data_IF_137524294857
#
_entry.id   IF_137524294857
#
_cell.length_a   1.000
_cell.length_b   1.000
_cell.length_c   1.000
_cell.angle_alpha   90.00
_cell.angle_beta   90.00
_cell.angle_gamma   90.00
#
_symmetry.space_group_name_H-M   'P 1'
#
loop_
_entity.id
_entity.type
_entity.pdbx_description
1 polymer ?
#
# COMPACT_ATOMS: atom_id res chain seq x y z
N UNK A 1 7.24 -21.53 -19.01
CA UNK A 1 6.05 -20.71 -19.53
C UNK A 1 6.01 -19.56 -20.45
N UNK A 2 5.84 -19.59 -21.80
CA UNK A 2 5.83 -18.77 -22.86
C UNK A 2 5.33 -17.48 -22.54
N UNK A 3 5.76 -16.61 -23.49
CA UNK A 3 4.90 -15.54 -23.25
C UNK A 3 3.45 -14.99 -23.38
N UNK A 4 2.75 -15.79 -24.05
CA UNK A 4 1.76 -15.91 -24.66
C UNK A 4 1.01 -16.34 -23.42
N UNK A 5 1.37 -17.91 -22.95
CA UNK A 5 0.87 -18.47 -21.80
C UNK A 5 0.91 -17.49 -20.58
N UNK A 6 1.96 -16.56 -20.17
CA UNK A 6 2.29 -15.80 -19.24
C UNK A 6 1.08 -14.44 -19.01
N UNK A 7 1.13 -13.54 -20.46
CA UNK A 7 0.04 -12.97 -20.90
C UNK A 7 -1.27 -13.60 -20.22
N UNK A 8 -1.83 -14.39 -20.79
CA UNK A 8 -2.99 -15.51 -20.84
C UNK A 8 -3.31 -15.55 -18.94
N UNK A 9 -2.20 -16.12 -18.47
CA UNK A 9 -2.06 -16.01 -17.39
C UNK A 9 -2.55 -14.73 -16.32
N UNK A 10 -1.97 -13.78 -16.76
CA UNK A 10 -1.84 -12.33 -16.04
C UNK A 10 -3.31 -11.83 -16.04
N UNK A 11 -3.93 -12.35 -17.39
CA UNK A 11 -5.12 -11.77 -17.73
C UNK A 11 -6.31 -12.40 -16.96
N UNK A 12 -6.28 -13.85 -16.88
CA UNK A 12 -7.36 -14.67 -16.16
C UNK A 12 -7.08 -14.00 -14.38
N UNK A 13 -5.69 -14.03 -14.32
CA UNK A 13 -5.56 -13.28 -12.39
C UNK A 13 -6.57 -12.17 -12.94
N UNK A 14 -6.33 -11.01 -13.39
CA UNK A 14 -6.70 -9.90 -13.50
C UNK A 14 -8.40 -9.95 -13.30
N UNK A 15 -8.71 -10.87 -14.31
CA UNK A 15 -10.16 -10.99 -14.93
C UNK A 15 -10.95 -11.47 -13.01
N UNK A 16 -10.07 -12.64 -12.70
CA UNK A 16 -10.35 -13.25 -10.94
C UNK A 16 -10.34 -12.20 -9.97
N UNK A 17 -9.25 -11.32 -10.18
CA UNK A 17 -9.20 -10.10 -9.06
C UNK A 17 -10.52 -8.79 -9.30
N UNK A 18 -10.70 -8.68 -10.30
CA UNK A 18 -12.00 -8.46 -10.45
C UNK A 18 -13.43 -8.67 -9.58
N UNK A 19 -13.92 -9.84 -10.19
CA UNK A 19 -14.47 -10.52 -9.23
C UNK A 19 -14.20 -11.18 -7.95
N UNK A 20 -13.14 -10.54 -7.11
CA UNK A 20 -13.28 -11.24 -6.17
C UNK A 20 -13.57 -10.81 -4.73
N UNK A 21 -14.47 -11.76 -4.47
CA UNK A 21 -15.59 -11.28 -2.83
C UNK A 21 -15.02 -12.55 -1.78
N UNK A 22 -13.91 -13.28 -2.20
CA UNK A 22 -13.27 -14.28 -0.58
C UNK A 22 -11.97 -13.14 0.45
N UNK A 23 -11.23 -13.29 1.08
CA UNK A 23 -10.82 -12.49 2.11
C UNK A 23 -9.59 -11.64 1.65
N UNK A 24 -9.05 -10.88 2.01
CA UNK A 24 -7.87 -10.45 1.90
C UNK A 24 -6.55 -11.17 2.17
N UNK A 25 -6.48 -11.94 3.03
CA UNK A 25 -5.88 -13.22 2.92
C UNK A 25 -5.71 -14.05 1.81
N UNK A 26 -6.51 -14.94 1.69
CA UNK A 26 -6.55 -15.61 0.11
C UNK A 26 -6.22 -14.75 -1.13
N UNK A 27 -6.53 -13.41 -0.86
CA UNK A 27 -6.57 -12.81 -1.93
C UNK A 27 -5.05 -12.78 -2.00
N UNK A 28 -4.02 -12.09 -1.24
CA UNK A 28 -2.29 -11.72 -1.31
C UNK A 28 -1.81 -13.25 -1.77
N UNK A 29 -1.77 -14.61 -0.67
CA UNK A 29 -1.81 -15.93 -1.26
C UNK A 29 -1.82 -16.55 -2.42
N UNK A 30 -3.29 -15.77 -3.60
CA UNK A 30 -3.83 -16.06 -4.66
C UNK A 30 -2.57 -15.35 -5.39
N UNK A 31 -2.26 -14.22 -4.94
CA UNK A 31 -1.85 -13.50 -6.31
C UNK A 31 -0.13 -13.95 -6.32
N UNK A 32 0.12 -14.27 -4.62
CA UNK A 32 1.74 -14.81 -4.35
C UNK A 32 2.27 -16.28 -5.29
N UNK A 33 0.62 -17.24 -5.73
CA UNK A 33 1.21 -18.42 -6.19
C UNK A 33 1.58 -18.03 -7.38
N UNK A 34 0.36 -17.14 -7.98
CA UNK A 34 0.35 -16.61 -9.56
C UNK A 34 1.47 -16.21 -9.46
N UNK A 35 2.18 -15.29 -9.48
CA UNK A 35 3.50 -14.45 -9.63
C UNK A 35 4.80 -15.23 -9.35
N UNK A 36 4.55 -16.37 -8.59
CA UNK A 36 5.80 -17.44 -8.36
C UNK A 36 5.70 -18.51 -9.06
N UNK A 37 4.52 -18.78 -9.80
CA UNK A 37 4.43 -19.54 -10.93
C UNK A 37 4.72 -18.97 -12.11
N UNK A 38 4.66 -17.49 -12.72
CA UNK A 38 5.01 -16.96 -13.75
C UNK A 38 6.68 -16.82 -13.54
N UNK A 39 7.40 -16.44 -12.35
CA UNK A 39 8.48 -16.18 -12.29
C UNK A 39 9.17 -17.73 -12.02
N UNK A 40 9.22 -18.67 -11.87
CA UNK A 40 9.57 -20.09 -11.77
C UNK A 40 9.98 -20.38 -12.79
N UNK A 41 10.24 -20.06 -13.76
CA UNK A 41 10.83 -20.46 -15.43
C UNK A 41 11.14 -18.91 -15.95
N UNK A 42 11.60 -18.15 -15.03
CA UNK A 42 12.63 -16.91 -15.52
C UNK A 42 14.11 -17.36 -15.77
N UNK A 43 14.65 -17.50 -16.71
CA UNK A 43 15.98 -17.13 -16.67
C UNK A 43 16.56 -15.83 -16.43
N UNK A 44 17.88 -15.63 -15.88
CA UNK A 44 17.29 -13.85 -15.04
C UNK A 44 17.69 -12.93 -16.70
N UNK A 45 17.70 -13.70 -18.28
CA UNK A 45 17.79 -12.63 -19.47
C UNK A 45 16.37 -12.35 -19.82
N UNK A 46 15.86 -12.98 -19.70
CA UNK A 46 14.56 -12.75 -20.25
C UNK A 46 13.65 -11.26 -19.82
N UNK A 47 14.06 -10.38 -20.95
CA UNK A 47 12.67 -9.22 -20.50
C UNK A 47 11.38 -9.27 -20.38
N UNK A 48 11.00 -8.87 -19.51
CA UNK A 48 9.35 -8.84 -19.27
C UNK A 48 9.07 -7.45 -20.57
N UNK A 49 7.85 -8.43 -21.18
CA UNK A 49 7.24 -7.54 -22.21
C UNK A 49 6.95 -6.22 -22.19
N UNK A 50 6.26 -5.22 -22.80
CA UNK A 50 5.79 -3.55 -22.02
C UNK A 50 4.30 -4.03 -21.87
N UNK A 51 3.36 -5.27 -22.73
CA UNK A 51 2.30 -5.94 -22.51
C UNK A 51 2.24 -6.52 -21.19
N UNK A 52 3.03 -6.98 -20.75
CA UNK A 52 3.18 -7.96 -19.31
C UNK A 52 3.46 -6.91 -18.26
N UNK A 53 4.03 -5.69 -18.26
CA UNK A 53 4.34 -5.08 -17.73
C UNK A 53 2.81 -4.10 -17.54
N UNK A 54 2.19 -3.41 -18.38
CA UNK A 54 0.79 -3.09 -18.12
C UNK A 54 0.00 -4.13 -17.61
N UNK A 55 -0.31 -5.00 -17.98
CA UNK A 55 -1.35 -5.52 -17.00
C UNK A 55 -1.11 -6.06 -15.82
N UNK A 56 0.55 -6.22 -15.62
CA UNK A 56 0.36 -6.21 -13.73
C UNK A 56 0.37 -5.11 -13.25
N UNK A 57 0.48 -3.80 -13.71
CA UNK A 57 0.07 -2.71 -13.50
C UNK A 57 -1.23 -2.77 -13.02
N UNK A 58 -2.04 -3.25 -13.91
CA UNK A 58 -3.63 -2.94 -13.90
C UNK A 58 -3.81 -4.02 -12.37
N UNK A 59 -3.40 -5.38 -12.63
CA UNK A 59 -3.76 -6.06 -11.44
C UNK A 59 -3.39 -5.24 -9.98
N UNK A 60 -1.86 -4.59 -10.53
CA UNK A 60 -1.52 -3.79 -9.07
C UNK A 60 -3.19 -2.96 -8.36
N UNK A 61 -3.35 -2.19 -9.74
CA UNK A 61 -4.38 -1.56 -9.26
C UNK A 61 -5.84 -1.96 -8.41
N UNK A 62 -6.13 -3.21 -9.22
CA UNK A 62 -7.32 -4.00 -8.95
C UNK A 62 -7.06 -4.32 -7.52
N UNK A 63 -5.75 -4.58 -7.35
CA UNK A 63 -5.26 -5.53 -6.02
C UNK A 63 -5.41 -4.60 -4.73
N UNK A 64 -5.03 -3.17 -5.44
CA UNK A 64 -4.71 -1.90 -4.39
C UNK A 64 -6.42 -1.35 -3.85
N UNK A 65 -7.38 -1.51 -4.89
CA UNK A 65 -8.59 -0.98 -4.76
C UNK A 65 -9.39 -2.14 -3.74
N UNK A 66 -9.22 -3.31 -4.14
CA UNK A 66 -9.90 -4.28 -3.39
C UNK A 66 -9.33 -4.43 -1.75
N UNK A 67 -8.08 -4.30 -1.71
CA UNK A 67 -7.35 -4.07 -0.34
C UNK A 67 -7.98 -2.99 0.57
N UNK A 68 -8.13 -1.55 -0.22
CA UNK A 68 -8.56 -0.55 0.55
C UNK A 68 -10.16 -0.87 0.69
N UNK A 69 -11.28 -1.85 0.02
CA UNK A 69 -12.82 -1.68 0.57
C UNK A 69 -12.42 -3.17 1.34
N UNK A 70 -11.43 -4.04 1.93
CA UNK A 70 -11.29 -4.78 2.86
C UNK A 70 -11.10 -3.67 4.35
N UNK A 71 -10.09 -2.58 4.22
CA UNK A 71 -10.36 -1.71 5.25
C UNK A 71 -11.82 -0.96 5.70
N UNK A 72 -12.40 -0.44 4.44
CA UNK A 72 -13.39 0.02 5.03
C UNK A 72 -14.68 -1.00 5.59
N UNK A 73 -14.74 -2.77 4.99
CA UNK A 73 -15.23 -3.63 5.62
C UNK A 73 -14.74 -3.85 6.98
N UNK A 74 -13.50 -3.67 7.13
CA UNK A 74 -13.09 -4.01 8.69
C UNK A 74 -13.06 -2.35 9.66
N UNK A 75 -12.76 -1.33 9.23
CA UNK A 75 -13.20 -0.75 10.35
C UNK A 75 -14.38 -0.55 11.16
N UNK A 76 -15.37 -1.16 10.34
CA UNK A 76 -16.64 -1.78 10.84
C UNK A 76 -17.70 -2.61 12.11
N UNK A 77 -15.68 -3.87 12.02
CA UNK A 77 -15.83 -4.74 13.08
C UNK A 77 -15.10 -4.77 13.77
N UNK A 78 -15.49 -5.50 14.42
CA UNK A 78 -14.24 -6.48 15.76
C UNK A 78 -13.63 -6.85 14.70
N UNK A 79 -12.37 -6.75 14.07
CA UNK A 79 -11.55 -7.76 13.31
C UNK A 79 -10.67 -8.14 14.01
N UNK A 80 -9.71 -9.85 14.22
CA UNK A 80 -8.70 -10.21 14.50
C UNK A 80 -7.93 -10.37 13.23
N UNK A 81 -7.15 -9.11 12.88
CA UNK A 81 -5.66 -9.31 12.20
C UNK A 81 -4.63 -10.51 11.82
N UNK A 82 -4.62 -10.90 11.21
CA UNK A 82 -3.54 -12.10 11.26
C UNK A 82 -1.89 -10.77 10.33
N UNK A 83 -0.79 -11.18 10.39
CA UNK A 83 0.12 -10.34 10.79
C UNK A 83 0.34 -10.06 9.22
N UNK A 84 0.03 -10.92 7.95
CA UNK A 84 0.35 -11.51 6.65
C UNK A 84 -0.21 -9.68 6.46
N UNK A 85 -1.79 -9.62 6.61
CA UNK A 85 -2.73 -8.62 6.21
C UNK A 85 -1.97 -7.33 6.60
N UNK A 86 -1.66 -7.15 7.62
CA UNK A 86 -1.14 -5.98 8.26
C UNK A 86 0.75 -5.52 7.67
N UNK A 87 1.28 -6.60 7.12
CA UNK A 87 2.73 -6.43 6.63
C UNK A 87 1.48 -5.88 5.18
N UNK A 88 0.74 -6.30 4.63
CA UNK A 88 0.29 -5.53 3.12
C UNK A 88 -0.17 -4.19 3.46
N UNK A 89 -1.39 -4.11 4.67
CA UNK A 89 -1.79 -2.43 4.72
C UNK A 89 -0.46 -1.92 4.86
N UNK A 90 0.49 -2.08 5.38
CA UNK A 90 1.80 -1.10 6.13
C UNK A 90 2.87 -1.01 4.22
N UNK A 91 3.18 -1.99 3.31
CA UNK A 91 3.11 -1.60 2.49
C UNK A 91 2.73 -0.92 1.34
N UNK A 92 0.91 -0.38 1.40
CA UNK A 92 0.01 0.66 0.61
C UNK A 92 0.95 1.67 1.15
N UNK A 93 0.79 2.36 2.71
CA UNK A 93 1.46 2.95 3.63
C UNK A 93 2.55 3.58 2.79
N UNK A 94 3.47 2.75 3.03
CA UNK A 94 4.98 2.97 2.43
C UNK A 94 4.59 3.43 0.52
N UNK A 95 4.23 3.37 0.18
CA UNK A 95 3.99 2.97 -1.32
C UNK A 95 3.44 4.53 -1.50
N UNK A 96 2.21 4.92 -0.61
CA UNK A 96 1.95 6.24 -0.81
C UNK A 96 2.82 7.40 -0.34
N UNK A 97 3.34 6.89 0.71
CA UNK A 97 4.65 8.05 1.09
C UNK A 97 5.42 8.45 0.49
N UNK A 98 6.04 7.30 -0.45
CA UNK A 98 7.11 7.71 -1.30
C UNK A 98 6.37 8.34 -2.86
N UNK A 99 5.04 7.54 -3.12
CA UNK A 99 4.17 8.82 -3.89
C UNK A 99 4.27 10.47 -3.50
N UNK A 100 3.70 10.52 -2.14
CA UNK A 100 4.01 11.94 -1.66
C UNK A 100 5.24 12.75 -1.40
N UNK A 101 6.35 11.74 -1.62
CA UNK A 101 7.67 12.41 -1.24
C UNK A 101 8.47 13.23 -2.78
N UNK A 102 7.79 12.00 -3.97
CA UNK A 102 7.51 12.19 -4.96
C UNK A 102 7.57 13.10 -6.00
N UNK A 103 5.61 13.60 -5.29
CA UNK A 103 5.27 14.61 -5.97
C UNK A 103 5.72 15.86 -5.40
N UNK A 104 6.30 15.56 -3.89
CA UNK A 104 6.99 16.92 -3.36
C UNK A 104 8.16 17.52 -4.15
N UNK A 105 8.57 16.73 -4.58
CA UNK A 105 9.90 16.85 -5.39
C UNK A 105 10.05 17.21 -6.46
N UNK A 106 8.38 16.78 -7.59
CA UNK A 106 8.16 17.57 -8.27
C UNK A 106 7.68 19.21 -8.70
N UNK A 107 6.80 19.38 -7.44
CA UNK A 107 6.29 20.51 -6.98
C UNK A 107 7.69 21.27 -6.09
N UNK A 108 8.26 20.96 -6.38
CA UNK A 108 9.97 21.87 -5.62
C UNK A 108 10.63 22.20 -6.71
N UNK A 109 10.41 21.61 -7.94
CA UNK A 109 11.39 21.80 -9.23
C UNK A 109 10.43 23.37 -9.83
N UNK A 110 11.73 24.10 -10.44
CA UNK A 110 11.37 25.20 -11.02
C UNK A 110 10.40 24.92 -12.35
N UNK A 111 10.82 23.81 -12.78
CA UNK A 111 9.45 23.38 -13.62
C UNK A 111 7.68 23.82 -13.39
N UNK A 112 8.13 23.42 -12.08
CA UNK A 112 6.31 23.52 -12.19
C UNK A 112 5.94 25.08 -11.75
N UNK A 113 6.96 25.96 -11.17
CA UNK A 113 6.53 27.45 -10.93
C UNK A 113 6.36 28.15 -12.81
N UNK A 114 7.00 27.18 -13.64
CA UNK A 114 6.88 28.24 -14.76
C UNK A 114 6.21 27.65 -16.41
N UNK A 115 6.07 26.35 -16.00
CA UNK A 115 5.35 25.82 -16.80
C UNK A 115 3.78 24.83 -16.46
N UNK A 116 3.00 26.15 -16.80
CA UNK A 116 1.00 25.91 -16.51
C UNK A 116 1.19 24.05 -17.02
N UNK A 117 1.06 23.14 -17.94
CA UNK A 117 1.34 22.01 -18.71
C UNK A 117 1.70 21.32 -17.79
N UNK A 118 2.99 21.25 -17.46
CA UNK A 118 4.12 20.77 -16.40
C UNK A 118 3.26 20.71 -15.06
N UNK A 119 2.79 21.75 -14.62
CA UNK A 119 1.96 21.94 -12.93
C UNK A 119 0.60 21.18 -13.17
N UNK A 120 0.16 21.30 -13.99
CA UNK A 120 -0.89 20.39 -14.38
C UNK A 120 -1.16 19.06 -14.40
N UNK A 121 0.20 18.78 -15.48
CA UNK A 121 0.38 17.00 -15.28
C UNK A 121 0.78 16.84 -13.98
N UNK A 122 1.23 17.47 -13.13
CA UNK A 122 1.32 17.05 -11.21
C UNK A 122 0.66 17.19 -10.68
N UNK A 123 -0.35 18.19 -10.77
CA UNK A 123 -1.71 18.53 -9.87
C UNK A 123 -2.54 17.27 -10.51
N UNK A 124 -2.72 17.10 -11.46
CA UNK A 124 -3.56 15.56 -12.05
C UNK A 124 -2.93 14.15 -11.12
N UNK A 125 -1.77 13.64 -11.66
CA UNK A 125 -1.10 12.99 -11.03
C UNK A 125 -1.67 13.08 -9.31
N UNK A 126 -1.23 13.92 -8.66
CA UNK A 126 -1.58 13.97 -7.40
C UNK A 126 -3.00 13.65 -7.23
N UNK A 127 -4.05 13.90 -7.88
CA UNK A 127 -5.29 13.69 -7.46
C UNK A 127 -5.56 12.10 -7.92
N UNK A 128 -4.81 11.79 -9.08
CA UNK A 128 -5.29 10.66 -9.54
C UNK A 128 -4.84 9.43 -8.23
N UNK A 129 -3.92 9.61 -7.92
CA UNK A 129 -2.92 8.57 -6.96
C UNK A 129 -3.35 8.96 -5.15
N UNK A 130 -3.69 10.44 -4.40
CA UNK A 130 -3.90 10.47 -3.29
C UNK A 130 -5.66 10.25 -3.19
N UNK A 131 -6.32 11.28 -4.11
CA UNK A 131 -7.60 11.11 -3.25
C UNK A 131 -8.50 9.52 -3.38
N UNK A 132 -7.95 8.56 -3.85
CA UNK A 132 -8.47 7.52 -3.78
C UNK A 132 -8.57 6.87 -2.29
N UNK A 133 -7.30 7.61 -1.69
CA UNK A 133 -6.72 7.26 -0.74
C UNK A 133 -7.22 7.92 0.67
N UNK A 134 -7.52 8.99 0.34
CA UNK A 134 -8.31 9.76 1.67
C UNK A 134 -9.07 9.30 2.32
N UNK A 135 -10.09 8.81 1.77
CA UNK A 135 -11.24 8.22 2.86
C UNK A 135 -10.47 6.84 3.77
N UNK A 136 -9.49 6.70 3.13
CA UNK A 136 -9.31 5.09 3.80
C UNK A 136 -7.97 5.29 4.68
N UNK A 137 -6.96 6.62 5.35
CA UNK A 137 -5.79 6.84 5.47
C UNK A 137 -5.85 6.97 7.17
N UNK A 138 -7.32 7.54 7.79
CA UNK A 138 -7.68 7.09 9.05
C UNK A 138 -8.09 6.14 9.57
N UNK A 139 -8.53 4.86 8.95
CA UNK A 139 -8.88 3.48 8.68
C UNK A 139 -7.75 2.75 8.84
N UNK A 140 -6.90 3.04 7.88
CA UNK A 140 -5.46 2.09 7.60
C UNK A 140 -4.50 2.31 8.43
N UNK A 141 -4.27 3.12 9.42
CA UNK A 141 -3.65 4.13 10.32
C UNK A 141 -4.24 3.55 11.99
N UNK A 142 -5.69 3.66 11.98
CA UNK A 142 -6.69 3.08 13.25
C UNK A 142 -6.10 1.39 13.08
N UNK A 143 -5.88 0.45 12.02
CA UNK A 143 -6.07 -0.59 12.04
C UNK A 143 -4.93 -1.59 12.60
N UNK A 144 -3.33 -0.78 12.23
CA UNK A 144 -2.41 -0.92 11.95
C UNK A 144 -1.83 -1.08 12.92
N UNK A 145 -1.88 0.89 13.86
CA UNK A 145 -1.98 1.06 15.08
C UNK A 145 -2.45 0.08 16.30
N UNK A 146 -3.54 -0.61 16.36
CA UNK A 146 -4.63 -1.45 16.75
C UNK A 146 -3.80 -2.97 16.98
N UNK A 147 -3.63 -3.07 15.99
CA UNK A 147 -2.34 -4.20 16.10
C UNK A 147 -1.49 -4.45 16.58
N UNK A 148 -0.34 -3.50 16.34
CA UNK A 148 0.41 -3.02 17.31
C UNK A 148 0.16 -2.96 18.82
N UNK A 149 -0.79 -1.88 19.21
CA UNK A 149 -1.25 -1.72 20.63
C UNK A 149 -1.81 -3.65 21.06
N UNK A 150 -1.94 -4.53 20.49
CA UNK A 150 -2.57 -5.86 21.00
C UNK A 150 -1.55 -6.61 21.01
N UNK A 151 -0.27 -6.71 20.08
CA UNK A 151 0.90 -7.06 20.27
C UNK A 151 1.67 -6.84 21.20
N UNK A 152 1.83 -5.50 21.71
CA UNK A 152 1.90 -5.36 23.03
C UNK A 152 1.02 -5.60 24.55
N UNK A 153 0.14 -5.70 24.12
CA UNK A 153 -0.62 -6.36 25.43
C UNK A 153 -0.56 -8.21 25.93
N UNK A 154 -0.23 -8.30 24.34
CA UNK A 154 -0.20 -10.06 24.42
C UNK A 154 1.06 -10.18 25.34
N UNK A 155 2.28 -9.52 24.86
CA UNK A 155 3.74 -9.84 25.34
C UNK A 155 4.09 -9.07 26.39
N UNK A 156 2.84 -8.32 26.93
CA UNK A 156 3.27 -7.79 28.48
C UNK A 156 2.70 -8.70 29.77
N UNK A 157 1.81 -9.78 28.95
CA UNK A 157 1.42 -10.92 29.92
C UNK A 157 1.75 -12.21 30.03
N UNK A 158 2.91 -12.18 28.95
CA UNK A 158 3.63 -13.47 29.54
C UNK A 158 5.07 -13.15 30.13
N UNK A 159 4.96 -13.54 31.18
CA UNK A 159 6.47 -13.31 32.13
C UNK A 159 6.66 -14.59 32.24
N UNK A 160 7.88 -15.18 32.20
CA UNK A 160 8.86 -16.22 32.57
C UNK A 160 8.99 -16.96 31.36
N UNK A 161 10.17 -16.86 30.65
CA UNK A 161 11.14 -17.70 30.23
C UNK A 161 12.18 -16.74 29.71
N UNK A 162 13.77 -16.65 30.29
CA UNK A 162 15.17 -16.37 30.17
C UNK A 162 15.60 -16.50 28.74
N UNK A 163 14.79 -16.08 27.41
CA UNK A 163 15.53 -16.29 26.09
C UNK A 163 15.96 -15.01 25.29
N UNK A 164 17.23 -14.95 24.81
CA UNK A 164 18.18 -13.77 24.69
C UNK A 164 17.48 -12.51 24.41
N UNK A 165 17.33 -11.59 25.29
CA UNK A 165 16.25 -10.40 25.06
C UNK A 165 16.63 -9.26 23.65
N UNK A 166 17.83 -9.55 23.31
CA UNK A 166 18.52 -8.05 23.05
C UNK A 166 18.01 -7.50 21.38
N UNK A 167 17.36 -8.65 20.72
CA UNK A 167 17.48 -7.44 19.59
C UNK A 167 15.97 -7.83 18.72
N UNK A 168 15.22 -8.47 19.13
CA UNK A 168 13.69 -8.51 18.78
C UNK A 168 12.88 -6.70 19.62
N UNK A 169 12.60 -6.33 20.54
CA UNK A 169 12.30 -5.17 21.41
C UNK A 169 12.52 -3.88 20.17
N UNK A 170 13.82 -3.72 19.62
CA UNK A 170 14.08 -2.35 19.68
C UNK A 170 13.80 -2.22 17.71
N UNK A 171 13.40 -3.61 17.20
CA UNK A 171 13.33 -3.55 15.78
C UNK A 171 11.50 -3.09 16.08
N UNK A 172 10.68 -3.55 16.35
CA UNK A 172 9.52 -3.51 16.57
C UNK A 172 8.98 -2.37 16.89
N UNK A 173 9.88 -1.26 17.95
CA UNK A 173 9.57 0.14 18.14
C UNK A 173 10.40 0.66 17.59
N UNK A 174 11.07 0.12 16.54
CA UNK A 174 11.49 0.87 14.88
C UNK A 174 10.62 0.94 13.51
N UNK A 175 9.97 -0.02 14.07
CA UNK A 175 9.00 0.02 13.07
C UNK A 175 7.74 0.90 13.58
N UNK A 176 7.26 0.59 14.15
CA UNK A 176 6.21 1.29 15.18
C UNK A 176 6.67 2.42 14.74
N UNK A 177 7.90 3.35 15.85
CA UNK A 177 8.18 4.40 14.98
C UNK A 177 8.20 5.58 13.69
N UNK A 178 8.81 4.52 12.98
CA UNK A 178 8.94 4.61 10.94
C UNK A 178 7.26 4.76 10.61
N UNK A 179 6.75 3.74 11.31
CA UNK A 179 5.10 3.53 10.05
C UNK A 179 4.32 4.80 10.94
N UNK A 180 4.61 5.29 12.65
CA UNK A 180 4.47 6.62 13.04
C UNK A 180 4.62 7.70 12.48
N UNK A 181 5.94 7.80 11.95
CA UNK A 181 6.30 8.84 11.56
C UNK A 181 5.60 8.93 10.19
N UNK A 182 5.72 8.22 9.23
CA UNK A 182 5.26 7.87 7.98
C UNK A 182 3.76 8.39 8.00
N UNK A 183 3.20 7.61 9.40
CA UNK A 183 1.48 8.26 8.95
C UNK A 183 1.34 9.24 9.85
N UNK A 184 2.06 10.23 10.59
CA UNK A 184 1.81 11.54 10.89
C UNK A 184 2.35 12.47 9.54
N UNK A 185 3.69 12.27 8.53
CA UNK A 185 4.02 12.95 7.56
C UNK A 185 2.63 12.60 6.37
N UNK A 186 2.10 12.02 6.54
CA UNK A 186 0.84 11.83 5.30
C UNK A 186 -0.35 12.59 5.91
N UNK A 187 -0.61 12.31 7.39
CA UNK A 187 -1.53 13.36 7.82
C UNK A 187 -1.62 14.50 7.73
N UNK A 188 0.11 15.04 7.97
CA UNK A 188 -0.36 16.56 7.65
C UNK A 188 -0.25 17.33 6.67
N UNK A 189 0.25 15.97 5.26
CA UNK A 189 0.22 16.87 3.92
C UNK A 189 -0.86 16.70 3.97
N UNK A 190 -2.10 15.64 3.96
CA UNK A 190 -3.05 15.57 3.61
C UNK A 190 -4.29 16.48 4.57
N UNK A 191 -3.68 16.86 5.40
CA UNK A 191 -4.64 18.39 6.12
C UNK A 191 -4.07 19.51 5.22
N UNK A 192 -2.82 19.94 5.04
CA UNK A 192 -2.36 21.20 4.57
C UNK A 192 -3.34 21.29 2.80
N UNK A 193 -3.47 19.90 2.39
CA UNK A 193 -4.10 19.82 1.01
C UNK A 193 -5.61 20.52 1.02
N UNK A 194 -6.26 19.90 1.99
CA UNK A 194 -7.71 20.00 2.62
C UNK A 194 -7.92 21.94 2.90
N UNK A 195 -7.15 22.24 3.98
CA UNK A 195 -6.88 23.71 4.43
C UNK A 195 -6.02 24.59 2.79
N UNK A 196 -5.40 24.21 2.05
CA UNK A 196 -5.42 24.91 0.31
C UNK A 196 -7.23 25.02 -0.05
N UNK A 197 -7.38 23.96 -0.63
CA UNK A 197 -9.00 23.92 -1.15
C UNK A 197 -10.34 24.55 -0.79
N UNK A 198 -10.12 24.55 0.84
CA UNK A 198 -11.10 25.85 1.93
C UNK A 198 -10.42 27.02 1.39
N UNK A 199 -9.57 27.76 1.09
CA UNK A 199 -9.22 28.86 0.54
C UNK A 199 -9.70 29.26 -0.94
N UNK A 200 -9.88 28.84 -1.65
CA UNK A 200 -10.12 28.51 -2.82
C UNK A 200 -11.68 28.70 -2.83
N UNK A 201 -12.67 28.34 -2.15
CA UNK A 201 -14.15 27.87 -2.12
C UNK A 201 -14.59 29.48 -1.00
N UNK A 202 -14.01 30.23 -1.91
CA UNK A 202 -14.99 31.88 -2.01
C UNK A 202 -15.01 32.66 -3.14
#
# INVERSE_FOLDING_TARGET
MSLEERIAKLNETKEKLEKWDSSLSEMIEFLETVFKEINKDFSEDEKVSDEEMKIVQEINKIERNKTLEFVDKWHNKNFQFNDKEIERLETELLNIWNKINELKNYKKNEAYEKNDDYRQKVDKKEEEELEPFQPYQEKLLFLISRHYEDKKKKTSSTSNNSTNSKTLPWTLAIIFGITTVISAGIAIYLFWKQRKIKKFKV
#
